data_IF_885095092544
#
_entry.id   IF_885095092544
#
_cell.length_a   1.000
_cell.length_b   1.000
_cell.length_c   1.000
_cell.angle_alpha   90.00
_cell.angle_beta   90.00
_cell.angle_gamma   90.00
#
_symmetry.space_group_name_H-M   'P 1'
#
loop_
_entity.id
_entity.type
_entity.pdbx_description
1 polymer ?
#
# COMPACT_ATOMS: atom_id res chain seq x y z
N UNK A 1 -15.90 -8.94 10.41
CA UNK A 1 -15.90 -10.91 10.30
C UNK A 1 -13.80 -10.68 9.79
N UNK A 2 -13.19 -11.73 9.66
CA UNK A 2 -11.78 -11.40 9.04
C UNK A 2 -11.63 -11.12 7.82
N UNK A 3 -12.32 -11.48 7.28
CA UNK A 3 -12.43 -11.00 5.60
C UNK A 3 -13.00 -8.93 5.55
N UNK A 4 -13.72 -8.63 6.31
CA UNK A 4 -13.77 -7.00 6.39
C UNK A 4 -13.07 -6.53 6.66
N UNK A 5 -11.97 -7.09 7.50
CA UNK A 5 -10.34 -6.54 7.42
C UNK A 5 -9.38 -6.74 6.55
N UNK A 6 -9.24 -7.70 5.95
CA UNK A 6 -8.55 -8.30 4.60
C UNK A 6 -8.75 -7.47 3.64
N UNK A 7 -9.87 -6.70 3.31
CA UNK A 7 -10.21 -5.71 2.30
C UNK A 7 -9.91 -4.34 2.79
N UNK A 8 -10.09 -3.95 4.62
CA UNK A 8 -9.67 -2.48 4.75
C UNK A 8 -8.58 -2.20 4.60
N UNK A 9 -7.72 -3.36 5.05
CA UNK A 9 -5.61 -3.33 4.86
C UNK A 9 -5.03 -3.48 3.01
N UNK A 10 -6.57 -3.88 2.20
CA UNK A 10 -5.95 -3.89 0.99
C UNK A 10 -6.56 -2.10 0.41
N UNK A 11 -7.65 -2.17 0.76
CA UNK A 11 -8.46 -0.61 0.51
C UNK A 11 -7.22 0.23 0.95
N UNK A 12 -6.67 0.32 2.23
CA UNK A 12 -5.81 1.22 2.52
C UNK A 12 -4.50 1.59 2.17
N UNK A 13 -4.58 0.78 1.10
CA UNK A 13 -2.72 -0.02 0.16
C UNK A 13 -1.89 -0.83 1.07
N UNK A 14 -2.16 -1.00 2.38
CA UNK A 14 -1.24 -1.69 3.29
C UNK A 14 -0.69 -2.81 2.58
N UNK A 15 -1.46 -3.89 1.77
CA UNK A 15 -1.14 -4.87 1.32
C UNK A 15 -1.57 -4.77 -0.27
N UNK A 16 -0.93 -4.14 -1.32
CA UNK A 16 -0.78 -3.82 -2.27
C UNK A 16 -1.03 -5.29 -3.07
N UNK A 17 -1.87 -5.51 -4.13
CA UNK A 17 -2.03 -6.53 -5.09
C UNK A 17 -1.78 -6.39 -6.40
N UNK A 18 -1.32 -6.78 -7.07
CA UNK A 18 -0.48 -7.11 -8.20
C UNK A 18 -0.28 -8.32 -8.75
N UNK A 19 -0.28 -8.17 -10.04
CA UNK A 19 0.16 -9.46 -10.62
C UNK A 19 0.76 -9.45 -11.53
N UNK A 20 2.42 -10.49 -11.93
CA UNK A 20 3.44 -10.52 -12.89
C UNK A 20 3.36 -11.30 -13.79
N UNK A 21 3.00 -11.06 -15.01
CA UNK A 21 2.57 -12.49 -16.14
C UNK A 21 3.71 -11.68 -17.32
N UNK A 22 5.17 -12.30 -17.70
CA UNK A 22 5.99 -12.44 -18.11
C UNK A 22 5.62 -12.33 -19.80
N UNK A 23 4.33 -13.17 -19.99
CA UNK A 23 3.99 -13.35 -21.56
C UNK A 23 3.51 -12.05 -21.97
N UNK A 24 3.28 -10.63 -20.93
CA UNK A 24 2.63 -9.65 -21.26
C UNK A 24 4.13 -8.76 -22.19
N UNK A 25 5.41 -8.88 -21.86
CA UNK A 25 6.34 -8.54 -22.13
C UNK A 25 6.27 -8.97 -24.01
N UNK A 26 6.15 -9.93 -24.13
CA UNK A 26 5.93 -10.86 -25.93
C UNK A 26 4.96 -9.88 -26.51
N UNK A 27 3.60 -9.06 -26.32
CA UNK A 27 2.60 -8.23 -26.41
C UNK A 27 2.85 -6.69 -26.38
N UNK A 28 4.64 -6.71 -26.05
CA UNK A 28 4.91 -5.32 -25.39
C UNK A 28 4.06 -4.36 -24.72
N UNK A 29 3.83 -5.31 -23.42
CA UNK A 29 2.82 -4.63 -22.25
C UNK A 29 3.74 -4.47 -21.04
N UNK A 30 3.96 -3.92 -20.05
CA UNK A 30 4.42 -4.05 -18.40
C UNK A 30 3.72 -5.87 -18.55
N UNK A 31 4.81 -6.15 -17.82
CA UNK A 31 4.53 -7.40 -17.36
C UNK A 31 4.16 -7.66 -15.99
N UNK A 32 4.05 -6.37 -15.17
CA UNK A 32 3.58 -6.46 -13.80
C UNK A 32 2.30 -5.49 -14.00
N UNK A 33 1.28 -5.83 -13.56
CA UNK A 33 -0.51 -5.36 -13.61
C UNK A 33 -0.40 -5.27 -12.22
N UNK A 34 -0.94 -3.53 -11.72
CA UNK A 34 -0.88 -3.20 -10.52
C UNK A 34 -2.83 -3.33 -10.53
N UNK A 35 -3.00 -4.29 -9.41
CA UNK A 35 -4.73 -4.22 -9.16
C UNK A 35 -5.37 -2.93 -8.27
N UNK A 36 -4.67 -3.19 -7.27
CA UNK A 36 -4.69 -1.94 -6.07
C UNK A 36 -4.71 -0.70 -6.45
N UNK A 37 -5.12 -0.26 -5.61
CA UNK A 37 -5.17 1.69 -5.42
C UNK A 37 -4.10 2.42 -4.27
N UNK A 38 -4.19 3.72 -4.68
CA UNK A 38 -2.85 4.21 -4.31
C UNK A 38 -3.23 4.18 -2.60
N UNK A 39 -2.30 4.62 -1.55
CA UNK A 39 -2.70 4.28 -0.08
C UNK A 39 -3.23 5.26 0.54
N UNK A 40 -4.05 5.16 1.10
CA UNK A 40 -4.94 6.14 2.03
C UNK A 40 -5.19 6.19 3.33
N UNK A 41 -5.02 7.57 4.10
CA UNK A 41 -4.92 8.08 5.48
C UNK A 41 -5.67 7.71 6.35
N UNK A 42 -6.53 6.57 5.93
CA UNK A 42 -7.43 5.51 6.83
C UNK A 42 -6.19 4.22 7.42
N UNK A 43 -4.98 4.07 7.27
CA UNK A 43 -4.52 3.41 7.42
C UNK A 43 -4.13 2.73 9.00
N UNK A 44 -3.82 4.10 9.92
CA UNK A 44 -3.38 4.17 11.30
C UNK A 44 -4.66 3.49 11.74
N UNK A 45 -6.07 3.92 11.60
CA UNK A 45 -7.68 3.37 12.31
C UNK A 45 -7.44 2.41 12.06
N UNK A 46 -7.38 1.06 10.51
CA UNK A 46 -7.25 0.37 9.99
C UNK A 46 -6.57 -0.77 11.03
N UNK A 47 -5.59 -0.36 11.50
CA UNK A 47 -4.32 -1.33 12.29
C UNK A 47 -4.93 -1.02 13.50
N UNK A 48 -5.47 -0.38 14.19
CA UNK A 48 -5.66 -0.12 15.33
C UNK A 48 -7.01 -1.26 15.71
N UNK A 49 -7.64 -1.81 14.67
CA UNK A 49 -8.21 -3.24 15.11
C UNK A 49 -7.77 -4.03 15.06
N UNK A 50 -6.47 -4.49 15.32
CA UNK A 50 -5.48 -5.84 15.81
C UNK A 50 -5.14 -5.25 17.27
N UNK A 51 -5.31 -6.50 17.65
CA UNK A 51 -4.20 -6.24 18.88
C UNK A 51 -2.80 -5.65 19.32
N UNK A 52 -2.46 -6.15 17.74
CA UNK A 52 -0.80 -6.27 17.81
C UNK A 52 -0.50 -5.08 17.85
N UNK A 53 -1.12 -3.94 17.31
CA UNK A 53 -0.92 -2.51 16.80
C UNK A 53 -1.51 -1.44 17.66
N UNK A 54 -2.54 -2.10 18.60
CA UNK A 54 -3.23 -1.12 19.97
C UNK A 54 -2.22 -1.85 20.96
N UNK A 55 -1.46 -2.97 21.18
CA UNK A 55 -0.65 -3.10 22.63
C UNK A 55 1.04 -1.93 22.39
N UNK A 56 1.67 -1.61 21.25
CA UNK A 56 2.40 -0.72 21.18
C UNK A 56 1.79 0.36 21.67
N UNK A 57 0.90 0.95 20.89
CA UNK A 57 0.36 2.42 21.11
C UNK A 57 -0.13 2.59 22.32
N UNK A 58 -0.77 1.77 23.27
CA UNK A 58 -0.88 2.12 24.41
C UNK A 58 0.80 2.08 25.32
N UNK A 59 1.72 1.03 24.85
CA UNK A 59 2.86 1.21 25.96
C UNK A 59 4.11 2.09 25.22
N UNK A 60 3.89 2.17 23.97
CA UNK A 60 4.99 3.25 23.78
C UNK A 60 4.11 4.31 22.65
N UNK A 61 3.23 4.95 23.09
CA UNK A 61 2.76 6.10 22.03
C UNK A 61 3.38 6.82 21.02
N UNK A 62 4.51 7.18 21.43
CA UNK A 62 5.51 8.72 20.71
C UNK A 62 6.36 7.38 19.43
N UNK A 63 6.41 6.33 20.09
CA UNK A 63 7.51 5.28 18.78
C UNK A 63 6.26 4.99 18.21
N UNK A 64 5.00 4.85 18.35
CA UNK A 64 4.03 4.04 17.61
C UNK A 64 3.84 4.85 16.22
N UNK A 65 3.34 6.60 17.19
CA UNK A 65 3.12 7.58 16.06
C UNK A 65 4.55 7.76 14.91
N UNK A 66 5.30 7.17 15.56
CA UNK A 66 6.52 7.71 14.70
C UNK A 66 6.54 6.68 13.19
N UNK A 67 6.40 5.36 13.42
CA UNK A 67 6.56 4.37 13.17
C UNK A 67 4.93 4.27 12.05
N UNK A 68 3.65 5.14 12.57
CA UNK A 68 3.16 5.04 11.75
C UNK A 68 3.34 5.97 10.62
N UNK A 69 3.86 7.09 10.92
CA UNK A 69 4.65 8.24 9.61
C UNK A 69 5.66 7.76 8.66
N UNK A 70 6.33 6.47 9.39
CA UNK A 70 7.72 5.98 8.64
C UNK A 70 6.66 4.85 7.55
N UNK A 71 5.82 4.12 8.45
CA UNK A 71 5.11 3.22 7.48
C UNK A 71 4.15 3.92 6.13
N UNK A 72 3.38 5.31 6.46
CA UNK A 72 2.95 5.83 5.55
C UNK A 72 3.89 6.37 4.38
N UNK A 73 4.74 6.62 4.28
CA UNK A 73 5.79 7.40 3.21
C UNK A 73 6.23 5.57 2.91
N UNK A 74 6.43 4.59 3.58
CA UNK A 74 7.01 3.27 2.91
C UNK A 74 5.77 2.60 2.01
N UNK A 75 4.61 2.97 2.18
CA UNK A 75 3.41 2.80 1.46
C UNK A 75 3.40 3.35 -0.07
N UNK A 76 3.54 4.60 0.50
CA UNK A 76 3.30 5.25 -1.17
C UNK A 76 4.44 5.16 -1.75
N UNK A 77 5.79 5.28 -1.02
CA UNK A 77 6.91 4.54 -1.99
C UNK A 77 6.92 3.61 -2.90
N UNK A 78 6.25 2.30 -2.03
CA UNK A 78 5.99 1.01 -2.54
C UNK A 78 4.82 1.21 -3.31
N UNK A 79 3.88 1.79 -3.66
CA UNK A 79 2.80 1.90 -4.54
C UNK A 79 3.51 2.73 -5.66
N UNK A 80 3.94 3.74 -5.40
CA UNK A 80 4.79 4.43 -6.77
C UNK A 80 6.14 3.46 -7.48
N UNK A 81 6.54 2.96 -6.75
CA UNK A 81 7.46 1.84 -7.42
C UNK A 81 6.76 0.91 -8.47
N UNK A 82 5.94 0.09 -7.87
CA UNK A 82 4.47 -0.94 -8.70
C UNK A 82 4.06 -0.48 -9.74
N UNK A 83 3.47 1.01 -9.40
CA UNK A 83 2.82 2.07 -10.33
C UNK A 83 4.13 2.15 -11.72
N UNK A 84 4.89 2.40 -11.28
CA UNK A 84 5.94 2.85 -12.23
C UNK A 84 6.17 1.51 -13.42
N UNK A 85 6.75 0.15 -12.62
CA UNK A 85 6.62 -0.95 -12.94
C UNK A 85 5.21 -2.03 -13.99
N UNK A 86 3.69 -0.85 -13.42
CA UNK A 86 2.85 -1.57 -14.28
C UNK A 86 2.37 -0.74 -14.94
N UNK A 87 3.48 0.66 -15.40
CA UNK A 87 3.07 1.95 -16.35
C UNK A 87 1.95 2.55 -16.02
N UNK A 88 1.77 2.55 -15.02
CA UNK A 88 1.24 3.77 -14.44
C UNK A 88 1.87 5.16 -13.55
N UNK A 89 2.59 5.04 -13.74
CA UNK A 89 3.32 6.45 -13.70
C UNK A 89 2.69 7.54 -14.15
N UNK A 90 2.09 9.01 -13.79
CA UNK A 90 1.99 9.97 -14.37
C UNK A 90 3.09 10.44 -14.65
N UNK A 91 3.45 10.95 -15.89
CA UNK A 91 4.55 11.72 -16.19
C UNK A 91 4.68 13.15 -15.41
N UNK A 92 5.59 12.77 -15.08
CA UNK A 92 6.09 14.12 -13.84
C UNK A 92 6.51 15.57 -15.72
N UNK A 93 5.25 16.15 -15.39
CA UNK A 93 5.52 17.09 -16.54
C UNK A 93 4.52 17.34 -17.41
N UNK A 94 3.22 17.55 -17.81
CA UNK A 94 2.53 17.78 -19.22
C UNK A 94 2.18 19.22 -18.55
N UNK A 95 2.75 20.28 -18.77
CA UNK A 95 2.24 21.48 -18.50
C UNK A 95 2.63 21.99 -20.23
#
# INVERSE_FOLDING_TARGET
LSHDQMRQLTATGFWPLYRFDPRRADEGKPPLALDSRPPSDALAETLLNEQRFRRLNAQQPEVAEQLWRDAALDLQKRYDFLALLAGKAEKPGAD
#
